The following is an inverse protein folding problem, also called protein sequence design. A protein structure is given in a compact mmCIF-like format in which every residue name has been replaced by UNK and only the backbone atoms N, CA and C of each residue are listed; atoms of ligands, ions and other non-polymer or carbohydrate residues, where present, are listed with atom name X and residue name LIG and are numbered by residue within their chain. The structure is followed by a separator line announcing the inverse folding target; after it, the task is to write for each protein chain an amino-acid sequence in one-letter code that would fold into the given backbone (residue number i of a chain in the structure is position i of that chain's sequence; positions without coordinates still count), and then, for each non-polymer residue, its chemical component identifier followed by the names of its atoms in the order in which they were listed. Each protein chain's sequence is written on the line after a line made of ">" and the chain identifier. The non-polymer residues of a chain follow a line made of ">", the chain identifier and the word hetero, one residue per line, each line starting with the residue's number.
data_IF_386603292907
#
_entry.id   IF_386603292907
#
_cell.length_a   1.000
_cell.length_b   1.000
_cell.length_c   1.000
_cell.angle_alpha   90.00
_cell.angle_beta   90.00
_cell.angle_gamma   90.00
#
_symmetry.space_group_name_H-M   'P 1'
#
loop_
_entity.id
_entity.type
_entity.pdbx_description
1 polymer ?
#
# COMPACT_ATOMS: atom_id res chain seq x y z
N UNK A 1 68.80 41.18 -13.96
CA UNK A 1 68.43 41.04 -12.71
C UNK A 1 67.15 40.37 -12.97
N UNK A 2 66.08 40.60 -14.06
CA UNK A 2 64.94 40.33 -13.93
C UNK A 2 64.01 38.67 -13.56
N UNK A 3 65.10 37.39 -14.32
CA UNK A 3 64.78 36.34 -14.09
C UNK A 3 64.97 35.44 -12.52
N UNK A 4 65.98 36.52 -11.73
CA UNK A 4 65.62 35.67 -10.38
C UNK A 4 64.60 36.53 -9.77
N UNK A 5 63.87 37.08 -9.72
CA UNK A 5 62.53 37.82 -9.36
C UNK A 5 61.65 37.00 -9.65
N UNK A 6 61.46 36.28 -10.94
CA UNK A 6 60.08 35.67 -11.45
C UNK A 6 60.54 34.12 -11.00
N UNK A 7 61.85 33.50 -10.45
CA UNK A 7 62.18 32.64 -10.57
C UNK A 7 61.85 32.24 -8.97
N UNK A 8 61.90 33.51 -8.42
CA UNK A 8 61.72 33.63 -6.75
C UNK A 8 60.20 33.09 -6.27
N UNK A 9 59.86 34.17 -6.97
CA UNK A 9 57.96 34.40 -6.66
C UNK A 9 57.53 32.77 -7.25
N UNK A 10 57.89 32.03 -7.73
CA UNK A 10 57.26 30.63 -8.28
C UNK A 10 57.78 30.13 -7.09
N UNK A 11 59.13 29.90 -6.73
CA UNK A 11 59.27 29.05 -5.61
C UNK A 11 58.69 28.79 -4.04
N UNK A 12 58.33 30.46 -3.88
CA UNK A 12 57.73 30.29 -2.84
C UNK A 12 56.30 30.34 -3.24
N UNK A 13 55.51 30.29 -4.25
CA UNK A 13 53.95 29.74 -4.71
C UNK A 13 54.26 28.42 -4.59
N UNK A 14 54.97 27.64 -5.02
CA UNK A 14 55.48 26.25 -5.21
C UNK A 14 55.79 25.74 -3.20
N UNK A 15 55.95 26.09 -2.36
CA UNK A 15 55.98 25.85 -1.21
C UNK A 15 54.49 26.22 -0.71
N UNK A 16 54.04 27.29 -1.13
CA UNK A 16 52.59 27.78 -0.28
C UNK A 16 51.51 26.54 -0.62
N UNK A 17 51.50 26.30 -2.07
CA UNK A 17 50.65 25.19 -2.97
C UNK A 17 51.24 23.78 -2.15
N UNK A 18 52.62 23.08 -2.03
CA UNK A 18 52.71 22.16 -1.44
C UNK A 18 52.25 21.80 0.17
N UNK A 19 52.09 22.88 0.64
CA UNK A 19 51.70 22.68 2.28
C UNK A 19 50.19 22.89 2.21
N UNK A 20 49.44 23.74 1.23
CA UNK A 20 47.97 23.44 0.93
C UNK A 20 47.74 21.81 0.69
N UNK A 21 48.55 21.39 -0.21
CA UNK A 21 48.53 19.63 -0.49
C UNK A 21 48.49 19.07 0.50
N UNK A 22 49.56 19.21 1.25
CA UNK A 22 49.53 18.42 2.65
C UNK A 22 48.77 18.21 3.66
N UNK A 23 48.08 19.86 4.02
CA UNK A 23 46.97 19.74 5.17
C UNK A 23 45.84 19.26 3.94
N UNK A 24 45.32 19.69 3.16
CA UNK A 24 44.56 18.64 2.44
C UNK A 24 44.19 17.51 2.44
N UNK A 25 45.75 16.36 2.27
CA UNK A 25 45.63 15.06 2.25
C UNK A 25 46.00 14.66 3.91
N UNK A 26 46.29 15.65 4.75
CA UNK A 26 46.08 15.30 6.00
C UNK A 26 44.69 15.15 6.79
N UNK A 27 44.24 16.39 6.11
CA UNK A 27 42.27 16.20 6.70
C UNK A 27 41.22 15.12 6.06
N UNK A 28 41.90 14.73 4.46
CA UNK A 28 41.60 13.78 3.84
C UNK A 28 41.88 12.14 4.47
N UNK A 29 42.88 12.08 5.04
CA UNK A 29 43.31 11.17 5.76
C UNK A 29 42.54 10.47 7.48
N UNK A 30 42.68 12.27 8.31
CA UNK A 30 42.32 12.23 9.46
C UNK A 30 40.39 11.46 9.01
N UNK A 31 39.98 11.63 8.08
CA UNK A 31 38.09 11.84 7.71
C UNK A 31 38.15 9.88 7.22
N UNK A 32 39.35 9.61 6.44
CA UNK A 32 39.59 8.23 5.90
C UNK A 32 39.79 7.55 7.67
N UNK A 33 40.61 7.75 8.08
CA UNK A 33 40.16 7.10 9.66
C UNK A 33 39.24 7.01 10.75
N UNK A 34 38.75 7.97 10.14
CA UNK A 34 37.70 8.07 10.98
C UNK A 34 36.48 6.79 10.22
N UNK A 35 36.47 7.19 9.00
CA UNK A 35 35.33 6.40 8.05
C UNK A 35 35.59 4.76 7.95
N UNK A 36 36.70 4.60 8.62
CA UNK A 36 37.87 3.01 8.77
C UNK A 36 37.21 2.88 10.05
N UNK A 37 37.56 3.32 11.42
CA UNK A 37 37.21 3.10 12.83
C UNK A 37 35.41 2.93 12.12
N UNK A 38 34.15 3.93 11.90
CA UNK A 38 33.02 3.39 12.01
C UNK A 38 32.62 1.87 10.96
N UNK A 39 33.31 2.10 10.00
CA UNK A 39 33.25 0.71 9.54
C UNK A 39 33.72 -0.92 10.18
N UNK A 40 33.85 -0.38 11.33
CA UNK A 40 34.17 -1.61 12.42
C UNK A 40 32.79 -2.16 13.04
N UNK A 41 32.26 -1.34 13.54
CA UNK A 41 30.61 -1.37 14.12
C UNK A 41 29.85 -0.79 13.15
N UNK A 42 28.99 -0.93 12.35
CA UNK A 42 27.65 -0.25 12.24
C UNK A 42 26.92 0.05 13.06
N UNK A 43 27.27 0.87 13.87
CA UNK A 43 25.93 1.94 14.62
C UNK A 43 24.58 2.10 14.28
N UNK A 44 24.98 2.80 13.33
CA UNK A 44 23.24 2.59 12.71
C UNK A 44 22.40 1.83 12.29
N UNK A 45 23.28 0.56 12.19
CA UNK A 45 22.29 -0.68 12.02
C UNK A 45 22.01 -1.67 13.44
N UNK A 46 22.87 -1.09 14.46
CA UNK A 46 22.55 -1.71 15.53
C UNK A 46 21.35 -0.92 16.16
N UNK A 47 20.97 0.78 15.76
CA UNK A 47 19.93 1.45 16.15
C UNK A 47 18.73 1.41 15.21
N UNK A 48 18.57 1.13 14.21
CA UNK A 48 18.06 1.19 13.30
C UNK A 48 17.22 -0.25 12.31
N UNK A 49 18.16 -1.18 12.51
CA UNK A 49 17.91 -2.07 11.78
C UNK A 49 16.45 -2.79 12.22
N UNK A 50 16.56 -2.92 13.59
CA UNK A 50 15.01 -3.80 14.28
C UNK A 50 14.33 -3.48 13.57
N UNK A 51 14.00 -1.97 13.16
CA UNK A 51 13.11 -1.21 12.61
C UNK A 51 12.70 -1.20 11.04
N UNK A 52 13.32 -1.30 10.03
CA UNK A 52 13.28 -1.84 8.94
C UNK A 52 13.16 -3.69 8.53
N UNK A 53 13.84 -4.27 9.88
CA UNK A 53 13.53 -5.49 9.70
C UNK A 53 12.02 -5.70 9.82
N UNK A 54 11.39 -5.33 10.89
CA UNK A 54 10.67 -5.59 11.13
C UNK A 54 9.31 -5.70 9.97
N UNK A 55 9.63 -3.80 8.98
CA UNK A 55 8.77 -3.93 7.95
C UNK A 55 9.37 -4.70 6.94
N UNK A 56 10.58 -4.98 6.84
CA UNK A 56 10.82 -6.48 5.46
C UNK A 56 9.97 -7.34 6.17
N UNK A 57 10.33 -8.10 7.12
CA UNK A 57 9.10 -9.19 7.56
C UNK A 57 7.75 -9.16 7.72
N UNK A 58 7.18 -7.48 7.72
CA UNK A 58 5.72 -7.34 7.43
C UNK A 58 5.61 -7.39 5.89
N UNK A 59 6.34 -6.83 4.94
CA UNK A 59 6.26 -7.10 3.96
C UNK A 59 6.32 -8.39 3.28
N UNK A 60 7.03 -9.50 3.69
CA UNK A 60 7.20 -10.83 3.25
C UNK A 60 6.04 -11.72 3.66
N UNK A 61 5.07 -11.04 4.60
CA UNK A 61 3.94 -11.80 5.50
C UNK A 61 2.62 -11.50 4.71
N UNK A 62 2.77 -10.41 4.32
CA UNK A 62 1.95 -9.82 2.93
C UNK A 62 1.94 -10.07 1.63
N UNK A 63 3.18 -10.46 1.27
CA UNK A 63 3.37 -11.26 0.05
C UNK A 63 2.88 -12.62 -0.08
N UNK A 64 3.46 -12.92 1.42
CA UNK A 64 2.20 -14.50 1.30
C UNK A 64 0.94 -14.89 1.05
N UNK A 65 0.43 -13.64 1.66
CA UNK A 65 -1.12 -13.45 1.77
C UNK A 65 -1.74 -13.37 0.70
N UNK A 66 -0.77 -12.70 -0.45
CA UNK A 66 -1.43 -12.95 -2.04
C UNK A 66 -2.20 -13.78 -2.19
N UNK A 67 -1.62 -14.48 -2.60
CA UNK A 67 -2.53 -16.24 -2.88
C UNK A 67 -3.92 -16.34 -1.90
N UNK A 68 -3.70 -16.69 -1.14
CA UNK A 68 -4.60 -16.76 -0.33
C UNK A 68 -6.27 -15.86 -0.34
N UNK A 69 -5.74 -14.85 -0.88
CA UNK A 69 -6.11 -13.37 -0.82
C UNK A 69 -7.22 -13.07 -1.84
N UNK A 70 -7.01 -14.46 -2.87
CA UNK A 70 -7.36 -14.15 -4.55
C UNK A 70 -6.68 -13.65 -5.67
N UNK A 71 -5.32 -13.46 -5.22
CA UNK A 71 -4.82 -12.78 -6.04
C UNK A 71 -3.63 -13.70 -7.17
N UNK A 72 -3.30 -13.44 -8.17
CA UNK A 72 -1.75 -13.98 -8.95
C UNK A 72 -1.05 -15.03 -8.89
N UNK A 73 -0.36 -15.69 -9.20
CA UNK A 73 1.11 -15.63 -8.84
C UNK A 73 2.34 -15.02 -9.44
N UNK A 74 1.61 -14.64 -10.26
CA UNK A 74 2.74 -13.05 -10.81
C UNK A 74 2.57 -11.98 -10.49
N UNK A 75 1.79 -11.76 -9.63
CA UNK A 75 1.48 -10.52 -8.51
C UNK A 75 2.48 -11.27 -7.47
N UNK A 76 2.31 -12.33 -7.03
CA UNK A 76 3.14 -12.32 -5.44
C UNK A 76 4.72 -12.43 -6.69
N UNK A 77 4.98 -12.98 -7.08
CA UNK A 77 6.45 -12.60 -8.33
C UNK A 77 6.94 -11.21 -8.12
N UNK A 78 6.12 -10.22 -8.64
CA UNK A 78 6.38 -9.03 -8.78
C UNK A 78 6.71 -7.88 -7.63
N UNK A 79 5.78 -8.59 -6.69
CA UNK A 79 6.26 -8.11 -4.68
C UNK A 79 7.35 -8.98 -4.46
N UNK A 80 7.82 -9.79 -4.96
CA UNK A 80 8.78 -10.69 -4.42
C UNK A 80 10.07 -10.16 -5.08
N UNK A 81 9.92 -9.47 -6.25
CA UNK A 81 10.82 -8.77 -6.71
C UNK A 81 11.63 -7.20 -6.06
N UNK A 82 10.44 -6.51 -5.41
CA UNK A 82 10.15 -5.20 -4.97
C UNK A 82 10.97 -5.73 -3.74
N UNK A 83 10.35 -6.94 -3.27
CA UNK A 83 11.15 -7.38 -1.73
C UNK A 83 12.48 -7.30 -1.93
N UNK A 84 13.30 -8.17 -3.34
CA UNK A 84 14.51 -8.31 -2.88
C UNK A 84 15.17 -6.79 -3.51
N UNK A 85 15.14 -5.92 -4.27
CA UNK A 85 14.72 -4.63 -4.59
C UNK A 85 15.27 -4.09 -3.09
N UNK A 86 14.78 -4.39 -1.67
CA UNK A 86 15.04 -3.50 -0.79
C UNK A 86 15.75 -4.14 -0.15
N UNK A 87 16.07 -5.93 -0.31
CA UNK A 87 17.53 -6.44 0.37
C UNK A 87 18.38 -6.27 -0.15
N UNK A 88 18.56 -5.75 -1.41
CA UNK A 88 19.99 -5.15 -2.10
C UNK A 88 19.94 -3.24 -1.41
N UNK A 89 19.84 -3.16 -1.41
CA UNK A 89 19.12 -2.02 -1.16
C UNK A 89 20.02 -1.68 0.23
N UNK A 90 19.54 -2.78 1.42
CA UNK A 90 20.26 -2.98 2.21
C UNK A 90 21.77 -3.83 2.79
N UNK A 91 21.78 -4.40 1.80
CA UNK A 91 23.05 -5.28 1.67
C UNK A 91 24.09 -3.58 1.29
N UNK A 92 23.67 -3.12 0.29
CA UNK A 92 24.48 -2.49 -0.39
C UNK A 92 25.03 -1.37 0.69
N UNK A 93 23.67 -0.36 1.45
CA UNK A 93 23.94 0.37 2.69
C UNK A 93 24.66 -0.03 3.66
N UNK A 94 25.19 -1.45 3.57
CA UNK A 94 25.63 -1.82 5.13
C UNK A 94 27.23 -1.91 4.32
N UNK A 95 27.15 -2.14 3.56
CA UNK A 95 29.05 -2.66 2.55
C UNK A 95 29.65 -0.78 2.04
N UNK A 96 28.54 0.05 1.92
CA UNK A 96 29.04 0.87 1.36
C UNK A 96 30.09 1.70 1.78
N UNK A 97 30.75 2.72 1.29
CA UNK A 97 32.20 3.20 1.85
C UNK A 97 31.18 5.04 2.46
N UNK A 98 30.70 4.30 3.31
CA UNK A 98 30.25 5.91 3.78
C UNK A 98 29.96 5.83 5.56
N UNK A 99 30.08 7.51 6.45
CA UNK A 99 30.01 7.46 8.09
C UNK A 99 28.69 6.39 7.86
N UNK A 100 28.53 6.72 9.49
CA UNK A 100 27.53 5.94 10.43
C UNK A 100 26.52 7.13 10.39
N UNK A 101 26.65 8.40 9.99
CA UNK A 101 25.38 8.74 10.13
C UNK A 101 24.80 9.30 9.04
N UNK A 102 25.39 9.19 7.84
CA UNK A 102 24.93 8.39 6.76
C UNK A 102 24.22 7.97 6.23
N UNK A 103 24.82 6.84 6.68
CA UNK A 103 23.98 4.64 6.65
C UNK A 103 22.69 5.06 7.34
N UNK A 104 22.88 5.46 8.68
CA UNK A 104 21.07 5.65 9.51
C UNK A 104 20.46 6.33 8.89
N UNK A 105 20.80 7.73 7.77
CA UNK A 105 19.73 8.45 7.10
C UNK A 105 19.11 7.37 5.60
N UNK A 106 20.11 6.58 5.59
CA UNK A 106 19.69 5.59 4.28
C UNK A 106 18.57 4.27 4.93
N UNK A 107 19.12 4.11 5.96
CA UNK A 107 18.18 3.19 6.37
C UNK A 107 17.22 3.25 7.00
N UNK A 108 16.82 4.94 7.22
CA UNK A 108 15.48 5.46 8.08
C UNK A 108 14.70 5.49 6.36
N UNK A 109 15.60 6.35 5.23
CA UNK A 109 14.99 6.09 3.59
C UNK A 109 13.64 4.53 3.28
N UNK A 110 14.82 3.55 3.47
CA UNK A 110 14.68 2.25 3.16
C UNK A 110 13.73 1.84 4.20
N UNK A 111 13.04 2.44 5.31
CA UNK A 111 12.42 1.99 6.26
C UNK A 111 10.60 2.87 5.94
N UNK A 112 10.92 4.07 5.38
CA UNK A 112 10.19 4.54 5.10
C UNK A 112 9.02 3.91 3.76
N UNK A 113 10.03 3.67 3.01
CA UNK A 113 9.85 3.03 1.27
C UNK A 113 8.91 2.06 1.61
N UNK A 114 9.56 1.04 2.38
CA UNK A 114 9.06 -0.45 2.48
C UNK A 114 7.83 0.11 3.62
N UNK A 115 7.56 1.20 4.41
CA UNK A 115 6.55 1.04 5.17
C UNK A 115 5.47 1.67 4.46
N UNK A 116 6.03 2.52 2.95
CA UNK A 116 4.93 2.69 2.10
C UNK A 116 4.18 1.48 1.00
N UNK A 117 5.36 0.84 0.58
CA UNK A 117 4.78 -0.16 -0.09
C UNK A 117 4.31 -1.30 0.50
N UNK A 118 4.36 -1.05 1.98
CA UNK A 118 3.35 -2.40 2.82
C UNK A 118 1.95 -1.66 3.10
N UNK A 119 1.66 -0.50 2.83
CA UNK A 119 0.41 0.25 2.99
C UNK A 119 -0.23 0.18 1.45
N UNK A 120 0.76 -0.28 0.41
CA UNK A 120 0.29 0.14 -0.66
C UNK A 120 -0.87 -1.40 -0.84
N UNK A 121 0.68 -2.44 -0.85
CA UNK A 121 -0.16 -4.10 -0.43
C UNK A 121 -1.06 -4.52 0.40
N UNK A 122 -1.43 -3.77 1.71
CA UNK A 122 -2.48 -4.39 2.42
C UNK A 122 -3.74 -3.66 1.81
N UNK A 123 -3.33 -2.40 0.99
CA UNK A 123 -4.98 -1.92 0.57
C UNK A 123 -5.16 -2.69 -0.82
N UNK A 124 -4.14 -3.35 -1.33
CA UNK A 124 -4.16 -4.09 -2.35
C UNK A 124 -4.61 -5.26 -2.14
N UNK A 125 -4.48 -6.12 -0.82
CA UNK A 125 -5.12 -7.73 0.01
C UNK A 125 -6.54 -7.18 -0.18
N UNK A 126 -6.75 -6.08 0.71
CA UNK A 126 -8.13 -6.07 1.12
C UNK A 126 -9.28 -5.77 -0.03
N UNK A 127 -8.73 -5.03 -0.89
CA UNK A 127 -9.55 -5.08 -2.37
C UNK A 127 -9.82 -6.91 -2.55
N UNK A 128 -8.84 -7.22 -3.58
CA UNK A 128 -9.04 -8.61 -4.01
C UNK A 128 -9.62 -9.45 -2.62
N UNK A 129 -9.77 -9.42 -1.68
CA UNK A 129 -10.13 -10.54 -0.68
C UNK A 129 -11.76 -10.31 -0.26
N UNK A 130 -12.17 -8.82 -1.00
CA UNK A 130 -13.29 -8.25 -1.06
C UNK A 130 -14.18 -8.66 -2.39
N UNK A 131 -13.25 -8.69 -3.16
CA UNK A 131 -13.87 -9.00 -4.53
C UNK A 131 -14.12 -10.48 -4.65
N UNK A 132 -13.20 -11.55 -4.04
CA UNK A 132 -12.93 -12.98 -4.04
C UNK A 132 -14.51 -13.11 -3.01
N UNK A 133 -14.94 -12.34 -2.30
CA UNK A 133 -16.13 -12.77 -0.96
C UNK A 133 -17.33 -12.24 -1.86
N UNK A 134 -17.26 -10.91 -2.59
CA UNK A 134 -18.69 -10.88 -3.35
C UNK A 134 -18.65 -11.48 -4.19
N UNK A 135 -17.70 -12.31 -5.48
CA UNK A 135 -17.73 -13.32 -6.49
C UNK A 135 -18.41 -14.47 -6.02
N UNK A 136 -18.21 -14.82 -4.88
CA UNK A 136 -18.43 -16.14 -4.12
C UNK A 136 -19.77 -16.26 -3.59
N UNK A 137 -20.18 -15.25 -2.93
CA UNK A 137 -22.19 -14.63 -2.62
C UNK A 137 -23.05 -14.52 -3.84
N UNK A 138 -21.93 -14.24 -4.91
CA UNK A 138 -22.84 -14.05 -6.45
C UNK A 138 -22.91 -15.86 -6.56
N UNK A 139 -22.23 -16.21 -6.92
CA UNK A 139 -22.20 -17.80 -7.22
C UNK A 139 -22.92 -18.26 -6.79
N UNK A 140 -22.80 -18.04 -5.37
CA UNK A 140 -23.86 -19.04 -4.46
C UNK A 140 -25.68 -18.73 -4.43
N UNK A 141 -26.21 -17.14 -5.27
CA UNK A 141 -27.09 -16.88 -5.59
C UNK A 141 -27.26 -17.26 -6.88
N UNK A 142 -26.44 -17.28 -7.75
CA UNK A 142 -26.69 -17.58 -9.54
C UNK A 142 -26.97 -19.56 -9.04
N UNK A 143 -26.67 -19.74 -8.29
CA UNK A 143 -27.00 -21.16 -8.19
C UNK A 143 -28.62 -21.52 -7.54
N UNK A 144 -29.28 -20.38 -6.62
CA UNK A 144 -30.68 -20.58 -6.42
C UNK A 144 -31.39 -20.62 -8.04
N UNK A 145 -31.93 -21.97 -8.30
CA UNK A 145 -33.04 -21.91 -8.94
C UNK A 145 -34.49 -21.09 -8.43
N UNK A 146 -34.94 -19.88 -8.57
CA UNK A 146 -36.10 -19.36 -8.09
C UNK A 146 -36.77 -20.57 -8.92
N UNK A 147 -37.59 -20.71 -8.15
CA UNK A 147 -38.82 -21.48 -8.46
C UNK A 147 -40.21 -20.45 -8.78
N UNK A 148 -40.12 -20.04 -10.15
CA UNK A 148 -40.92 -19.31 -10.79
C UNK A 148 -42.35 -19.78 -10.82
N UNK A 149 -42.70 -21.47 -10.66
CA UNK A 149 -43.57 -21.79 -10.62
C UNK A 149 -44.43 -21.93 -9.40
N UNK A 150 -43.70 -21.92 -8.48
CA UNK A 150 -44.60 -21.74 -6.90
C UNK A 150 -44.93 -20.08 -6.73
N UNK A 151 -43.44 -19.25 -6.99
CA UNK A 151 -44.02 -17.42 -6.93
C UNK A 151 -45.65 -17.82 -8.10
N UNK A 152 -45.14 -17.63 -8.85
CA UNK A 152 -46.44 -17.45 -10.07
C UNK A 152 -47.85 -18.24 -9.25
N UNK A 153 -47.96 -19.66 -8.70
CA UNK A 153 -48.99 -20.13 -8.26
C UNK A 153 -49.71 -19.42 -6.85
N UNK A 154 -48.25 -18.90 -5.80
CA UNK A 154 -48.78 -18.11 -4.90
C UNK A 154 -49.27 -16.49 -4.83
N UNK A 155 -48.60 -15.63 -5.67
CA UNK A 155 -49.17 -14.70 -6.66
C UNK A 155 -50.75 -14.81 -7.30
N UNK A 156 -51.33 -15.75 -7.89
CA UNK A 156 -52.42 -16.05 -8.50
C UNK A 156 -53.57 -16.32 -6.95
N UNK A 157 -52.66 -17.07 -6.18
CA UNK A 157 -53.68 -17.51 -4.88
C UNK A 157 -54.05 -16.54 -4.46
N UNK A 158 -53.23 -15.75 -4.02
CA UNK A 158 -53.44 -13.96 -3.46
C UNK A 158 -54.24 -13.26 -3.97
N UNK A 159 -54.29 -13.43 -5.52
CA UNK A 159 -54.79 -12.52 -6.47
C UNK A 159 -56.21 -13.07 -5.81
N UNK A 160 -56.82 -14.34 -6.27
CA UNK A 160 -57.70 -15.13 -6.11
C UNK A 160 -58.88 -15.38 -4.61
N UNK A 161 -57.95 -14.71 -3.81
CA UNK A 161 -58.35 -14.56 -2.34
C UNK A 161 -58.75 -13.15 -2.44
N UNK A 162 -58.14 -12.20 -2.97
CA UNK A 162 -58.37 -10.54 -2.69
C UNK A 162 -59.63 -10.96 -3.52
N UNK A 163 -59.57 -11.12 -4.63
CA UNK A 163 -61.37 -11.13 -5.76
C UNK A 163 -62.32 -11.89 -4.76
N UNK A 164 -61.98 -13.10 -3.94
CA UNK A 164 -63.06 -13.87 -3.00
C UNK A 164 -63.00 -12.41 -2.18
N UNK A 165 -62.62 -11.86 -1.54
CA UNK A 165 -62.74 -10.94 -0.08
C UNK A 165 -63.40 -9.57 -0.73
N UNK A 166 -63.29 -9.72 -2.01
CA UNK A 166 -63.63 -8.11 -2.64
C UNK A 166 -65.27 -8.63 -2.97
N UNK A 167 -65.42 -9.99 -3.64
CA UNK A 167 -67.01 -10.65 -3.64
C UNK A 167 -67.63 -10.84 -2.31
N UNK A 168 -66.60 -11.09 -1.48
CA UNK A 168 -67.47 -11.29 0.10
C UNK A 168 -67.81 -10.42 0.13
N UNK A 169 -67.57 -9.16 0.36
CA UNK A 169 -68.18 -8.09 0.60
C UNK A 169 -69.41 -7.64 -0.17
N UNK A 170 -70.40 -8.59 -0.92
CA UNK A 170 -71.45 -8.12 -1.69
C UNK A 170 -71.87 -9.34 -1.45
N UNK A 171 -72.67 -9.43 -0.03
CA UNK A 171 -73.88 -10.38 -0.08
C UNK A 171 -74.34 -10.24 1.58
N UNK A 172 -75.02 -9.62 1.75
CA UNK A 172 -75.81 -9.34 3.28
C UNK A 172 -76.44 -8.08 3.76
N UNK A 173 -77.50 -7.55 2.97
CA UNK A 173 -78.06 -6.36 3.99
C UNK A 173 -78.67 -5.50 4.04
N UNK A 174 -79.57 -4.51 2.72
CA UNK A 174 -80.98 -3.96 2.96
C UNK A 174 -80.73 -2.46 4.57
N UNK A 175 -80.64 -1.46 3.93
CA UNK A 175 -80.99 -0.64 4.81
C UNK A 175 -80.72 1.17 4.93
N UNK A 176 -81.54 2.11 4.48
CA UNK A 176 -81.08 3.23 4.89
C UNK A 176 -80.81 4.12 4.99
N UNK A 177 -81.15 5.27 4.20
CA UNK A 177 -80.89 7.16 3.88
C UNK A 177 -79.63 7.63 3.97
N UNK A 178 -78.84 8.43 3.26
CA UNK A 178 -78.30 9.44 3.22
C UNK A 178 -77.62 10.20 2.40
N UNK A 179 -78.40 11.34 2.21
CA UNK A 179 -77.82 12.40 1.32
C UNK A 179 -76.44 12.53 1.41
N UNK A 180 -75.13 13.00 0.16
CA UNK A 180 -74.00 13.08 0.28
C UNK A 180 -73.15 13.33 -1.44
N UNK A 181 -74.07 14.64 -1.48
CA UNK A 181 -73.81 15.45 -2.69
C UNK A 181 -72.04 15.43 -3.03
N UNK A 182 -71.69 14.71 -4.08
CA UNK A 182 -70.51 14.31 -4.43
C UNK A 182 -70.26 14.88 -6.04
N UNK A 183 -70.40 16.19 -6.41
CA UNK A 183 -70.07 16.35 -8.32
C UNK A 183 -68.59 16.26 -8.34
N UNK A 184 -68.24 15.17 -9.40
CA UNK A 184 -66.86 14.90 -10.33
C UNK A 184 -66.88 16.86 -11.35
N UNK A 185 -66.29 17.76 -11.13
CA UNK A 185 -66.04 17.98 -11.75
C UNK A 185 -64.39 17.43 -12.70
N UNK A 186 -64.90 17.66 -14.21
CA UNK A 186 -64.24 17.44 -15.47
C UNK A 186 -64.07 18.31 -15.98
N UNK A 187 -62.86 19.22 -16.51
CA UNK A 187 -61.77 19.56 -17.04
C UNK A 187 -60.54 19.87 -16.85
#
# INVERSE_FOLDING_TARGET
>A
LSFRTLAGVNLYNQTDEAEEIDSALVNRAKIEALNVADRQIDLAWLAEGDKVKGQMDRLERNIDRIIPSGGTPEDRARWTEYYRIYQCALTATREAYMPNAQRKKEYLRIYEDVAKQNEILIGYLARRRNATRTETLLNATAGRTLDKGSIVRDAVSRWNESRFAASGSQSGGNGDTGEGDETVNRN
#
